data_IF_647260469225
#
_entry.id   IF_647260469225
#
_cell.length_a   1.000
_cell.length_b   1.000
_cell.length_c   1.000
_cell.angle_alpha   90.00
_cell.angle_beta   90.00
_cell.angle_gamma   90.00
#
_symmetry.space_group_name_H-M   'P 1'
#
loop_
_entity.id
_entity.type
_entity.pdbx_description
1 polymer ?
#
# COMPACT_ATOMS: atom_id res chain seq x y z
N UNK A 1 13.73 -5.01 -7.08
CA UNK A 1 13.10 -5.18 -6.11
C UNK A 1 11.74 -5.15 -6.89
N UNK A 2 10.67 -5.23 -6.39
CA UNK A 2 9.34 -5.74 -7.38
C UNK A 2 9.08 -3.82 -7.29
N UNK A 3 8.30 -3.57 -8.17
CA UNK A 3 7.45 -2.20 -8.38
C UNK A 3 6.40 -2.46 -7.56
N UNK A 4 5.87 -1.54 -6.95
CA UNK A 4 4.30 -1.51 -6.05
C UNK A 4 2.92 -1.78 -7.38
N UNK A 5 3.46 -1.08 -8.54
CA UNK A 5 2.69 -1.26 -9.91
C UNK A 5 2.63 -2.59 -10.17
N UNK A 6 3.29 -3.85 -9.96
CA UNK A 6 3.34 -5.36 -10.26
C UNK A 6 2.99 -6.05 -9.23
N UNK A 7 2.42 -5.64 -8.23
CA UNK A 7 1.58 -6.10 -6.96
C UNK A 7 0.18 -6.61 -8.05
N UNK A 8 -0.14 -7.80 -8.19
CA UNK A 8 -2.27 -8.01 -8.46
C UNK A 8 -2.98 -7.45 -7.43
N UNK A 9 -3.70 -6.95 -8.46
CA UNK A 9 -4.70 -5.84 -6.91
C UNK A 9 -4.74 -4.39 -6.67
N UNK A 10 -2.99 -4.33 -6.75
CA UNK A 10 -2.51 -2.47 -6.90
C UNK A 10 -2.79 -2.04 -8.32
N UNK A 11 -4.23 -1.47 -8.64
CA UNK A 11 -3.88 -0.79 -9.93
C UNK A 11 -3.57 0.74 -9.58
N UNK A 12 -3.13 1.41 -10.19
CA UNK A 12 -2.14 2.83 -10.62
C UNK A 12 -2.75 3.93 -9.24
N UNK A 13 -4.19 3.78 -9.24
CA UNK A 13 -4.82 4.74 -8.10
C UNK A 13 -4.22 4.53 -7.01
N UNK A 14 -4.40 3.05 -6.67
CA UNK A 14 -3.71 2.64 -5.48
C UNK A 14 -1.94 2.89 -5.15
N UNK A 15 -1.42 2.69 -6.32
CA UNK A 15 -0.15 3.08 -6.38
C UNK A 15 0.32 4.55 -6.06
N UNK A 16 -0.58 4.82 -6.71
CA UNK A 16 -0.01 6.73 -6.32
C UNK A 16 0.35 7.47 -5.35
N UNK A 17 -1.28 6.60 -4.90
CA UNK A 17 -1.84 6.83 -3.46
C UNK A 17 -0.95 6.23 -2.37
N UNK A 18 -0.09 4.86 -2.53
CA UNK A 18 0.87 4.48 -1.76
C UNK A 18 1.78 5.05 -2.04
N UNK A 19 2.56 5.92 -3.39
CA UNK A 19 3.51 6.70 -3.31
C UNK A 19 3.89 8.08 -2.59
N UNK A 20 2.50 8.50 -2.55
CA UNK A 20 1.83 9.76 -1.59
C UNK A 20 2.07 9.49 0.19
N UNK A 21 1.89 8.16 0.15
CA UNK A 21 1.94 7.74 1.71
C UNK A 21 3.60 7.45 1.87
N UNK A 22 5.03 7.55 1.01
CA UNK A 22 6.09 7.11 1.09
C UNK A 22 6.18 5.70 0.76
N UNK A 23 5.25 4.89 0.49
CA UNK A 23 5.33 3.45 0.40
C UNK A 23 5.83 3.45 -1.09
N UNK A 24 6.76 3.02 -1.65
CA UNK A 24 7.31 2.77 -2.81
C UNK A 24 7.63 1.37 -3.44
N UNK A 25 7.49 0.80 -2.73
CA UNK A 25 8.46 -0.76 -2.41
C UNK A 25 7.50 -1.52 -2.00
N UNK A 26 7.34 -3.13 -2.43
CA UNK A 26 6.88 -4.36 -2.41
C UNK A 26 6.73 -4.68 -0.48
N UNK A 27 7.88 -4.02 0.11
CA UNK A 27 8.94 -4.35 0.92
C UNK A 27 8.24 -3.11 2.55
N UNK A 28 8.23 -2.32 1.56
CA UNK A 28 7.50 -1.21 2.93
C UNK A 28 5.55 -1.58 2.46
N UNK A 29 5.35 -1.87 2.14
CA UNK A 29 3.82 -2.51 1.65
C UNK A 29 3.85 -3.56 2.80
N UNK A 30 4.65 -4.69 2.42
CA UNK A 30 4.75 -6.44 3.24
C UNK A 30 4.90 -5.26 5.09
N UNK A 31 5.63 -5.19 4.93
CA UNK A 31 6.34 -4.50 6.55
C UNK A 31 5.13 -3.61 7.32
N UNK A 32 4.41 -2.45 6.09
CA UNK A 32 3.16 -1.91 7.07
C UNK A 32 1.88 -2.64 7.19
N UNK A 33 1.79 -3.59 6.25
CA UNK A 33 0.56 -4.55 5.59
C UNK A 33 0.41 -6.01 6.74
N UNK A 34 1.06 -5.94 7.45
CA UNK A 34 1.68 -7.22 8.10
C UNK A 34 1.28 -7.23 9.56
N UNK A 35 0.83 -5.89 9.26
CA UNK A 35 -0.51 -5.50 10.94
C UNK A 35 -1.76 -5.03 10.88
N UNK A 36 -2.86 -4.98 11.31
CA UNK A 36 -3.41 -4.48 11.31
C UNK A 36 -3.78 -3.37 11.69
N UNK A 37 -2.66 -2.96 12.92
CA UNK A 37 -2.54 -1.43 12.98
C UNK A 37 -2.06 -1.13 11.15
N UNK A 38 -0.82 -1.43 11.10
CA UNK A 38 -0.23 -0.69 9.65
C UNK A 38 -1.20 -0.96 8.61
N UNK A 39 -2.21 -1.90 8.20
CA UNK A 39 -3.22 -1.62 7.29
C UNK A 39 -4.23 -0.50 8.23
N UNK A 40 -4.43 -0.39 9.55
CA UNK A 40 -5.19 1.32 9.33
C UNK A 40 -4.84 2.13 8.60
N UNK A 41 -2.81 2.09 8.85
CA UNK A 41 -2.45 3.75 8.73
C UNK A 41 -1.84 3.75 7.46
N UNK A 42 -1.90 2.92 6.30
CA UNK A 42 -1.76 2.53 5.51
C UNK A 42 -2.87 3.14 4.67
N UNK A 43 -4.26 2.57 4.99
CA UNK A 43 -5.72 3.09 4.66
C UNK A 43 -5.80 4.65 4.99
N UNK A 44 -5.89 5.11 5.90
CA UNK A 44 -5.55 6.43 6.23
C UNK A 44 -4.67 7.49 5.59
N UNK A 45 -3.46 7.08 5.28
CA UNK A 45 -2.19 7.19 4.62
C UNK A 45 -2.45 7.49 2.58
N UNK A 46 -2.71 6.45 2.09
CA UNK A 46 -3.39 6.23 1.05
C UNK A 46 -4.76 6.46 0.46
N UNK A 47 -5.63 6.30 2.00
CA UNK A 47 -6.72 6.75 1.18
C UNK A 47 -7.78 4.95 0.38
N UNK A 48 -7.22 3.95 0.86
CA UNK A 48 -7.43 2.82 0.40
C UNK A 48 -8.13 2.17 1.77
N UNK A 49 -9.69 1.50 1.36
CA UNK A 49 -10.29 0.86 2.22
C UNK A 49 -9.40 -0.49 3.01
N UNK A 50 -9.69 -0.90 4.04
CA UNK A 50 -8.65 -2.09 4.34
C UNK A 50 -8.99 -3.29 4.17
N UNK A 51 -10.34 -3.52 3.39
CA UNK A 51 -11.03 -4.03 2.65
C UNK A 51 -10.45 -4.84 1.29
N UNK A 52 -9.89 -3.79 0.81
CA UNK A 52 -9.03 -3.46 -0.31
C UNK A 52 -7.22 -3.70 -0.61
N UNK A 53 -6.81 -4.20 0.61
CA UNK A 53 -5.11 -4.04 0.58
C UNK A 53 -5.08 -5.23 1.96
#
# INVERSE_FOLDING_TARGET
MASIDAIEGIGHKSATKLRKARVRTTQALLKLGATKKGRRALAAASGISEGSI
#
